data_IF_026730310066
#
_entry.id   IF_026730310066
#
_cell.length_a   1.000
_cell.length_b   1.000
_cell.length_c   1.000
_cell.angle_alpha   90.00
_cell.angle_beta   90.00
_cell.angle_gamma   90.00
#
_symmetry.space_group_name_H-M   'P 1'
#
loop_
_entity.id
_entity.type
_entity.pdbx_description
1 polymer ?
#
# COMPACT_ATOMS: atom_id res chain seq x y z
N UNK A 1 7.81 10.50 -20.95
CA UNK A 1 8.47 9.01 -20.35
C UNK A 1 7.85 8.59 -19.16
N UNK A 2 7.57 7.40 -19.09
CA UNK A 2 6.63 6.69 -18.24
C UNK A 2 8.23 5.93 -17.35
N UNK A 3 7.61 6.43 -15.83
CA UNK A 3 8.07 5.98 -14.68
C UNK A 3 7.37 4.75 -13.78
N UNK A 4 6.32 4.55 -13.90
CA UNK A 4 5.34 3.08 -13.90
C UNK A 4 5.69 1.98 -13.92
N UNK A 5 5.84 1.30 -12.75
CA UNK A 5 6.52 -0.32 -12.21
C UNK A 5 7.97 -0.30 -12.72
N UNK A 6 8.87 0.65 -12.76
CA UNK A 6 9.69 0.92 -12.75
C UNK A 6 10.67 1.24 -10.55
N UNK A 7 11.78 0.37 -10.62
CA UNK A 7 12.76 1.09 -9.56
C UNK A 7 12.93 1.95 -9.44
N UNK A 8 13.67 2.64 -7.61
CA UNK A 8 14.25 4.30 -7.81
C UNK A 8 15.39 4.14 -8.88
N UNK A 9 16.14 2.77 -9.15
CA UNK A 9 17.64 2.94 -10.01
C UNK A 9 17.34 3.04 -11.31
N UNK A 10 15.89 2.37 -12.02
CA UNK A 10 15.48 2.37 -13.45
C UNK A 10 14.96 3.45 -13.82
N UNK A 11 14.25 4.14 -12.74
CA UNK A 11 13.66 5.50 -12.92
C UNK A 11 14.97 6.59 -13.20
N UNK A 12 15.67 6.41 -12.11
CA UNK A 12 16.96 7.46 -12.04
C UNK A 12 17.51 7.35 -13.45
N UNK A 13 18.01 5.83 -14.12
CA UNK A 13 18.81 5.97 -15.24
C UNK A 13 17.96 6.11 -16.79
N UNK A 14 16.87 6.28 -16.56
CA UNK A 14 15.36 6.63 -17.52
C UNK A 14 15.56 7.74 -17.56
N UNK A 15 15.43 8.85 -16.26
CA UNK A 15 15.26 10.06 -16.46
C UNK A 15 16.45 10.92 -16.91
N UNK A 16 17.39 10.36 -16.41
CA UNK A 16 19.22 10.45 -16.70
C UNK A 16 19.46 10.10 -18.21
N UNK A 17 18.85 9.32 -18.93
CA UNK A 17 19.09 9.46 -20.67
C UNK A 17 18.11 9.96 -21.15
N UNK A 18 16.37 10.33 -20.66
CA UNK A 18 15.85 11.33 -21.00
C UNK A 18 16.26 12.93 -20.98
N UNK A 19 16.92 13.42 -20.28
CA UNK A 19 17.72 14.50 -19.65
C UNK A 19 18.87 14.83 -20.43
N UNK A 20 19.64 14.09 -20.44
CA UNK A 20 20.99 13.48 -21.59
C UNK A 20 20.55 13.91 -22.73
N UNK A 21 19.38 13.69 -23.88
CA UNK A 21 18.80 13.76 -24.82
C UNK A 21 18.58 15.19 -25.11
N UNK A 22 18.56 16.23 -23.74
CA UNK A 22 18.25 17.47 -24.01
C UNK A 22 18.73 18.11 -24.99
N UNK A 23 18.66 19.21 -25.66
CA UNK A 23 19.60 19.64 -26.94
C UNK A 23 20.70 20.80 -26.04
N UNK A 24 20.13 21.47 -24.71
CA UNK A 24 21.11 22.10 -24.19
C UNK A 24 22.83 21.48 -23.44
N UNK A 25 22.17 20.31 -23.15
CA UNK A 25 23.40 19.05 -22.82
C UNK A 25 24.11 18.69 -23.99
N UNK A 26 23.93 18.46 -25.15
CA UNK A 26 24.55 17.72 -26.38
C UNK A 26 25.54 18.25 -26.41
N UNK A 27 25.80 19.64 -26.13
CA UNK A 27 27.29 20.11 -26.57
C UNK A 27 28.42 19.79 -25.97
N UNK A 28 28.22 19.34 -24.62
CA UNK A 28 28.94 18.80 -23.42
C UNK A 28 29.22 17.29 -23.28
N UNK A 29 30.27 16.95 -24.29
CA UNK A 29 30.98 15.43 -25.06
C UNK A 29 31.16 14.87 -23.55
N UNK A 30 31.05 14.74 -22.58
CA UNK A 30 31.22 13.95 -21.52
C UNK A 30 30.08 14.01 -20.28
N UNK A 31 29.43 13.80 -20.91
CA UNK A 31 27.57 14.35 -19.91
C UNK A 31 27.15 12.87 -19.45
N UNK A 32 27.02 11.83 -20.00
CA UNK A 32 26.04 11.24 -19.49
C UNK A 32 26.34 10.48 -18.36
N UNK A 33 27.68 9.52 -18.20
CA UNK A 33 27.78 8.76 -16.98
C UNK A 33 27.93 9.82 -15.86
N UNK A 34 28.36 11.22 -16.07
CA UNK A 34 28.91 12.67 -15.04
C UNK A 34 27.23 12.56 -14.53
N UNK A 35 26.23 12.77 -15.20
CA UNK A 35 25.59 13.72 -14.88
C UNK A 35 24.73 12.48 -13.11
N UNK A 36 24.09 13.51 -12.33
CA UNK A 36 23.93 12.84 -11.09
C UNK A 36 22.30 13.12 -10.83
N UNK A 37 21.87 11.95 -10.90
CA UNK A 37 20.24 11.74 -10.99
C UNK A 37 19.79 11.09 -9.27
N UNK A 38 18.97 11.88 -8.60
CA UNK A 38 18.48 11.20 -7.59
C UNK A 38 17.44 11.70 -7.67
N UNK A 39 16.82 10.50 -7.69
CA UNK A 39 14.91 10.33 -7.34
C UNK A 39 14.70 9.50 -5.92
N UNK A 40 13.27 10.63 -5.81
CA UNK A 40 12.83 9.81 -4.43
C UNK A 40 11.29 9.78 -4.41
N UNK A 41 11.18 8.86 -4.03
CA UNK A 41 9.27 9.01 -3.57
C UNK A 41 9.04 9.81 -2.89
N UNK A 42 8.61 10.95 -3.20
CA UNK A 42 7.09 12.02 -2.31
C UNK A 42 6.15 11.05 -1.81
N UNK A 43 5.71 10.78 -2.40
CA UNK A 43 4.40 9.79 -1.56
C UNK A 43 3.94 8.90 -2.51
N UNK A 44 3.67 7.35 -1.77
CA UNK A 44 3.15 6.59 -2.25
C UNK A 44 1.81 6.38 -2.35
N UNK A 45 1.42 6.83 -3.50
CA UNK A 45 0.00 7.26 -3.83
C UNK A 45 -0.33 6.61 -4.56
N UNK A 46 0.57 5.73 -5.44
CA UNK A 46 -0.37 4.96 -6.23
C UNK A 46 -0.92 2.99 -5.95
N UNK A 47 -0.45 2.95 -4.67
CA UNK A 47 -0.87 1.74 -4.19
C UNK A 47 -1.76 2.31 -2.54
N UNK A 48 -2.93 1.47 -2.54
CA UNK A 48 -3.84 1.89 -1.17
C UNK A 48 -4.26 0.53 -1.12
N UNK A 49 -4.50 0.15 -0.09
CA UNK A 49 -5.25 -0.77 0.67
C UNK A 49 -6.69 0.20 1.31
N UNK A 50 -7.74 -0.72 1.62
CA UNK A 50 -8.99 -0.05 1.82
C UNK A 50 -9.55 -0.52 3.31
N UNK A 51 -10.06 0.50 4.48
CA UNK A 51 -10.75 -0.07 5.53
C UNK A 51 -12.01 -0.14 5.06
N UNK A 52 -13.06 -0.76 5.53
CA UNK A 52 -14.57 -0.71 5.69
C UNK A 52 -15.09 -1.02 6.43
N UNK A 53 -15.94 -0.10 7.32
CA UNK A 53 -15.89 0.00 8.42
C UNK A 53 -18.08 0.16 7.85
N UNK A 54 -18.07 -1.16 8.58
CA UNK A 54 -20.18 -1.27 8.67
C UNK A 54 -20.62 -1.35 9.65
N UNK A 55 -21.09 -0.03 9.79
CA UNK A 55 -22.13 0.61 11.60
C UNK A 55 -23.61 -0.06 11.26
N UNK A 56 -24.18 -0.96 10.14
CA UNK A 56 -25.00 -1.65 10.47
C UNK A 56 -26.27 -0.97 9.23
N UNK A 57 -26.21 0.45 9.12
CA UNK A 57 -26.81 1.52 8.57
C UNK A 57 -26.55 1.87 6.97
N UNK A 58 -25.22 0.84 6.27
CA UNK A 58 -24.26 1.61 5.25
C UNK A 58 -22.82 1.35 5.86
N UNK A 59 -22.05 0.93 4.80
CA UNK A 59 -20.85 1.48 4.68
C UNK A 59 -19.58 2.32 4.45
N UNK A 60 -19.07 3.00 5.62
CA UNK A 60 -18.28 3.80 5.27
C UNK A 60 -16.54 3.45 4.81
N UNK A 61 -16.10 4.33 3.63
CA UNK A 61 -14.58 3.50 2.69
C UNK A 61 -13.49 4.19 3.19
N UNK A 62 -12.71 3.99 3.61
CA UNK A 62 -11.42 4.32 3.83
C UNK A 62 -10.07 4.30 3.24
N UNK A 63 -9.50 4.88 2.60
CA UNK A 63 -8.42 4.66 1.76
C UNK A 63 -7.16 5.38 1.97
N UNK A 64 -6.11 4.24 2.30
CA UNK A 64 -4.82 4.34 2.92
C UNK A 64 -3.09 3.91 2.03
N UNK A 65 -2.57 4.47 1.87
CA UNK A 65 -1.66 4.12 0.74
C UNK A 65 -0.24 2.99 1.51
N UNK A 66 -0.06 2.13 0.53
CA UNK A 66 0.57 0.86 1.14
C UNK A 66 2.30 1.34 1.11
N UNK A 67 2.65 1.39 2.42
CA UNK A 67 4.34 1.73 2.19
C UNK A 67 5.04 0.60 2.32
N UNK A 68 4.42 -0.89 2.26
CA UNK A 68 5.50 -1.71 2.14
C UNK A 68 5.44 -3.00 3.47
N UNK A 69 5.06 -1.83 4.47
CA UNK A 69 5.36 -3.00 6.09
C UNK A 69 4.46 -2.58 6.75
N UNK A 70 2.80 -2.50 6.21
CA UNK A 70 1.60 -2.67 6.70
C UNK A 70 0.80 -3.64 7.27
N UNK A 71 0.51 -4.41 8.09
CA UNK A 71 -0.28 -5.27 8.45
C UNK A 71 -1.77 -4.76 8.68
N UNK A 72 -2.48 -5.80 9.10
CA UNK A 72 -3.93 -5.43 9.75
C UNK A 72 -3.67 -3.99 11.08
N UNK A 73 -3.55 -4.89 11.77
CA UNK A 73 -2.38 -3.86 12.96
C UNK A 73 -2.32 -2.21 12.88
N UNK A 74 -1.92 -2.04 11.42
CA UNK A 74 -1.20 -0.66 10.89
C UNK A 74 -2.41 -0.01 10.27
N UNK A 75 -3.18 -0.85 9.55
CA UNK A 75 -4.63 -0.49 9.32
C UNK A 75 -5.76 0.52 10.18
N UNK A 76 -5.50 -0.89 11.34
CA UNK A 76 -6.67 -0.22 12.29
C UNK A 76 -6.24 0.94 13.07
N UNK A 77 -5.56 0.77 13.42
CA UNK A 77 -4.43 1.94 14.08
C UNK A 77 -4.86 3.47 13.23
N UNK A 78 -4.26 3.27 11.95
CA UNK A 78 -4.53 4.66 10.72
C UNK A 78 -6.00 4.72 10.55
N UNK A 79 -7.12 3.99 10.99
CA UNK A 79 -8.58 3.89 11.09
C UNK A 79 -8.87 4.94 12.34
N UNK A 80 -8.08 4.63 13.23
CA UNK A 80 -8.73 5.34 14.39
C UNK A 80 -10.19 5.11 15.16
N UNK A 81 -10.95 4.44 14.62
CA UNK A 81 -11.94 3.74 15.18
C UNK A 81 -11.98 3.12 16.58
N UNK A 82 -12.87 3.04 17.54
CA UNK A 82 -12.90 1.90 18.25
C UNK A 82 -13.88 0.51 17.89
N UNK A 83 -12.86 -0.19 18.21
CA UNK A 83 -13.23 -2.10 18.22
C UNK A 83 -13.26 -2.34 19.40
N UNK A 84 -14.71 -2.96 19.49
CA UNK A 84 -15.32 -3.65 20.51
C UNK A 84 -14.66 -5.40 20.51
N UNK A 85 -14.85 -5.77 21.62
CA UNK A 85 -14.69 -7.34 20.90
C UNK A 85 -15.42 -8.43 20.36
N UNK A 86 -16.88 -7.79 20.00
CA UNK A 86 -17.86 -8.70 19.71
C UNK A 86 -18.05 -8.09 18.09
N UNK A 87 -16.73 -6.97 17.46
CA UNK A 87 -16.54 -6.84 16.28
C UNK A 87 -16.36 -7.94 15.48
N UNK A 88 -16.28 -8.12 14.06
CA UNK A 88 -16.39 -9.04 13.15
C UNK A 88 -15.13 -8.46 12.24
N UNK A 89 -13.62 -8.78 11.82
CA UNK A 89 -12.85 -7.99 11.32
C UNK A 89 -12.46 -9.47 10.09
N UNK A 90 -12.11 -8.95 8.70
CA UNK A 90 -11.55 -9.96 8.27
C UNK A 90 -10.90 -9.56 6.84
N UNK A 91 -9.99 -9.74 6.42
CA UNK A 91 -8.95 -9.22 5.33
C UNK A 91 -9.42 -9.55 3.52
N UNK A 92 -10.52 -8.91 3.25
CA UNK A 92 -10.82 -9.37 1.98
C UNK A 92 -9.80 -8.90 0.90
N UNK A 93 -8.94 -10.54 0.47
CA UNK A 93 -8.24 -10.21 -0.39
C UNK A 93 -8.30 -10.46 -1.77
N UNK A 94 -7.77 -10.09 -2.97
CA UNK A 94 -8.58 -10.62 -4.32
C UNK A 94 -7.20 -11.50 -4.82
N UNK A 95 -7.76 -12.92 -5.13
CA UNK A 95 -7.38 -14.17 -5.56
C UNK A 95 -6.38 -13.70 -7.06
N UNK A 96 -5.15 -14.56 -6.74
CA UNK A 96 -4.36 -14.44 -7.63
C UNK A 96 -5.03 -15.18 -9.43
N UNK A 97 -5.11 -14.39 -10.50
CA UNK A 97 -5.22 -14.98 -11.80
C UNK A 97 -6.28 -15.85 -11.76
N UNK A 98 -7.92 -15.34 -11.54
CA UNK A 98 -8.89 -15.68 -11.83
C UNK A 98 -9.22 -16.42 -10.68
N UNK A 99 -8.51 -17.01 -9.79
CA UNK A 99 -9.05 -17.73 -7.93
C UNK A 99 -9.97 -16.79 -7.83
N UNK A 100 -11.28 -17.11 -6.77
CA UNK A 100 -11.93 -16.94 -6.12
C UNK A 100 -11.14 -15.81 -4.72
N UNK A 101 -11.63 -14.57 -4.66
CA UNK A 101 -11.29 -13.90 -3.45
C UNK A 101 -11.00 -14.78 -2.20
N UNK A 102 -9.42 -14.13 -1.42
CA UNK A 102 -9.30 -14.94 -0.38
C UNK A 102 -9.94 -14.40 1.28
N UNK A 103 -11.04 -14.74 1.73
CA UNK A 103 -10.93 -14.11 3.27
C UNK A 103 -10.47 -14.93 4.32
N UNK A 104 -9.69 -13.80 4.85
CA UNK A 104 -8.71 -13.96 6.07
C UNK A 104 -9.16 -13.58 6.92
N UNK A 105 -9.86 -14.59 8.25
CA UNK A 105 -10.74 -14.01 9.16
C UNK A 105 -9.50 -13.52 10.38
N UNK A 106 -9.61 -12.57 10.85
CA UNK A 106 -8.56 -11.47 12.24
C UNK A 106 -9.02 -11.72 13.47
N UNK A 107 -8.49 -12.12 14.29
CA UNK A 107 -8.62 -12.34 15.49
C UNK A 107 -8.10 -11.11 16.41
N UNK A 108 -8.89 -10.19 16.39
CA UNK A 108 -8.02 -8.65 16.76
C UNK A 108 -7.95 -8.98 18.65
N UNK A 109 -8.66 -9.74 19.20
CA UNK A 109 -8.13 -10.02 20.56
C UNK A 109 -6.81 -10.59 21.25
N UNK A 110 -6.30 -11.79 19.73
CA UNK A 110 -5.58 -12.49 19.89
C UNK A 110 -3.70 -11.23 19.32
N UNK A 111 -4.52 -10.49 18.65
CA UNK A 111 -3.19 -9.62 17.70
C UNK A 111 -2.80 -8.53 19.19
N UNK A 112 -3.93 -8.08 19.61
CA UNK A 112 -4.09 -6.84 21.18
C UNK A 112 -3.89 -7.20 22.05
N UNK A 113 -4.16 -8.11 22.61
CA UNK A 113 -3.99 -9.23 24.25
C UNK A 113 -3.14 -9.94 24.60
N UNK A 114 -2.80 -10.83 23.32
CA UNK A 114 -1.98 -12.00 23.59
C UNK A 114 -0.90 -12.01 22.36
N UNK A 115 -0.47 -10.85 21.74
CA UNK A 115 0.42 -10.77 20.54
C UNK A 115 0.84 -11.48 19.87
N UNK A 116 -0.01 -12.03 19.47
CA UNK A 116 -0.47 -13.62 18.55
C UNK A 116 -0.44 -12.45 17.15
N UNK A 117 0.56 -13.21 16.31
CA UNK A 117 0.77 -12.40 14.67
C UNK A 117 0.18 -13.67 14.13
N UNK A 118 -0.56 -14.25 14.55
CA UNK A 118 -0.68 -15.10 13.14
C UNK A 118 -2.01 -14.83 12.27
N UNK A 119 -2.91 -14.13 12.79
CA UNK A 119 -4.03 -13.09 12.18
C UNK A 119 -3.66 -11.87 11.92
N UNK A 120 -2.72 -11.22 11.97
CA UNK A 120 -2.17 -9.89 11.76
C UNK A 120 -1.01 -10.04 10.28
N UNK A 121 -2.27 -10.11 9.02
CA UNK A 121 -1.52 -10.25 7.87
C UNK A 121 -1.10 -8.83 7.59
N UNK A 122 0.00 -9.15 6.71
CA UNK A 122 0.71 -8.52 5.66
C UNK A 122 -0.20 -7.60 4.63
N UNK A 123 -0.88 -6.31 4.50
CA UNK A 123 -1.11 -5.79 3.59
C UNK A 123 -1.04 -5.68 2.38
N UNK A 124 -1.40 -6.07 1.31
CA UNK A 124 -1.44 -6.19 -0.12
C UNK A 124 -1.67 -5.03 -0.66
N UNK A 125 -1.72 -4.35 -1.79
CA UNK A 125 -2.16 -3.43 -2.47
C UNK A 125 -3.91 -3.44 -3.08
N UNK A 126 -4.61 -3.43 -2.74
CA UNK A 126 -5.53 -3.15 -2.96
C UNK A 126 -6.79 -4.39 -2.13
N UNK A 127 -6.08 -4.80 -1.04
CA UNK A 127 -6.81 -5.29 0.16
C UNK A 127 -7.56 -4.75 0.23
N UNK A 128 -8.77 -5.03 1.52
CA UNK A 128 -9.93 -4.47 1.92
C UNK A 128 -9.99 -5.33 3.01
N UNK A 129 -9.70 -4.47 4.11
CA UNK A 129 -10.10 -4.74 5.59
C UNK A 129 -11.52 -4.62 5.94
N UNK A 130 -12.17 -5.02 6.59
CA UNK A 130 -13.51 -4.89 6.78
C UNK A 130 -13.80 -5.24 8.14
N UNK A 131 -14.24 -4.08 8.72
CA UNK A 131 -14.56 -3.73 10.12
C UNK A 131 -16.18 -3.83 10.40
N UNK A 132 -16.93 -5.08 10.69
CA UNK A 132 -18.93 -5.13 11.01
C UNK A 132 -18.29 -4.95 12.22
N UNK A 133 -18.70 -3.70 12.24
CA UNK A 133 -19.49 -3.24 14.13
C UNK A 133 -20.61 -4.16 14.34
N UNK A 134 -20.44 -4.54 15.66
CA UNK A 134 -22.17 -5.18 16.13
C UNK A 134 -22.66 -3.81 16.74
N UNK A 135 -23.91 -3.42 16.85
CA UNK A 135 -24.60 -2.44 17.55
C UNK A 135 -24.65 -3.36 18.76
#
# INVERSE_FOLDING_TARGET
>A
MSVAGRTLNEAAAAIRAHVAAYAALKDQRDTTDSLAVIVDVVAYNSKKYYVIVDEGNGEAVYPFPVTGGDAVLDALANWRGAIRPETKIWVARKGKEGKEPQILPVDWSGITMQGISNTNYHLLPGDRIYVKLKK
#
